data_IF_260070867802
#
_entry.id   IF_260070867802
#
_cell.length_a   1.000
_cell.length_b   1.000
_cell.length_c   1.000
_cell.angle_alpha   90.00
_cell.angle_beta   90.00
_cell.angle_gamma   90.00
#
_symmetry.space_group_name_H-M   'P 1'
#
loop_
_entity.id
_entity.type
_entity.pdbx_description
1 polymer ?
#
# COMPACT_ATOMS: atom_id res chain seq x y z
N UNK A 1 10.09 -47.35 5.51
CA UNK A 1 10.51 -46.70 6.98
C UNK A 1 10.36 -45.18 6.02
N UNK A 2 9.80 -44.11 7.11
CA UNK A 2 9.69 -43.09 6.69
C UNK A 2 10.96 -42.11 6.17
N UNK A 3 10.85 -41.83 4.94
CA UNK A 3 11.60 -40.80 4.03
C UNK A 3 12.21 -39.53 5.09
N UNK A 4 13.20 -39.43 5.72
CA UNK A 4 13.49 -38.65 6.50
C UNK A 4 13.27 -37.17 5.27
N UNK A 5 12.30 -36.26 4.98
CA UNK A 5 12.53 -35.31 4.37
C UNK A 5 12.69 -34.31 5.13
N UNK A 6 14.02 -33.75 4.85
CA UNK A 6 14.65 -32.90 5.64
C UNK A 6 14.62 -31.81 5.42
N UNK A 7 13.37 -31.09 6.39
CA UNK A 7 12.36 -30.13 6.07
C UNK A 7 13.70 -29.23 6.33
N UNK A 8 13.76 -28.34 5.03
CA UNK A 8 14.51 -27.36 5.23
C UNK A 8 14.31 -26.41 6.42
N UNK A 9 14.94 -26.22 7.31
CA UNK A 9 14.63 -25.38 8.57
C UNK A 9 15.15 -24.03 8.78
N UNK A 10 14.77 -23.06 9.14
CA UNK A 10 15.76 -21.56 9.45
C UNK A 10 15.65 -21.12 10.42
N UNK A 11 16.69 -20.61 10.90
CA UNK A 11 16.47 -20.10 12.31
C UNK A 11 15.88 -18.64 12.20
N UNK A 12 14.86 -18.08 12.43
CA UNK A 12 14.36 -16.38 12.78
C UNK A 12 15.01 -15.49 13.42
N UNK A 13 15.29 -14.56 13.13
CA UNK A 13 16.73 -13.53 13.95
C UNK A 13 15.63 -12.89 14.63
N UNK A 14 14.44 -12.95 14.82
CA UNK A 14 13.63 -11.90 16.03
C UNK A 14 13.44 -13.05 16.87
N UNK A 15 12.57 -13.90 16.82
CA UNK A 15 12.30 -15.26 17.59
C UNK A 15 12.28 -16.15 17.87
N UNK A 16 13.65 -16.20 17.33
CA UNK A 16 15.05 -17.72 17.76
C UNK A 16 14.23 -18.86 17.29
N UNK A 17 13.26 -18.94 17.37
CA UNK A 17 12.89 -20.29 16.26
C UNK A 17 13.42 -20.72 15.42
N UNK A 18 13.72 -22.26 15.17
CA UNK A 18 13.83 -22.78 13.64
C UNK A 18 12.33 -22.98 13.30
N UNK A 19 11.81 -23.08 11.96
CA UNK A 19 10.91 -23.02 11.39
C UNK A 19 10.90 -23.24 10.04
N UNK A 20 9.68 -23.93 9.10
CA UNK A 20 10.51 -24.36 7.74
C UNK A 20 10.69 -23.36 7.02
N UNK A 21 11.00 -23.15 5.59
CA UNK A 21 11.55 -22.38 5.00
C UNK A 21 9.88 -21.48 4.51
N UNK A 22 8.93 -22.74 4.48
CA UNK A 22 7.72 -21.90 4.12
C UNK A 22 7.02 -20.68 4.88
N UNK A 23 7.54 -20.59 6.25
CA UNK A 23 7.46 -19.45 7.44
C UNK A 23 8.17 -18.75 6.70
N UNK A 24 9.38 -18.38 6.08
CA UNK A 24 10.03 -16.84 5.21
C UNK A 24 9.30 -16.63 4.39
N UNK A 25 9.50 -15.38 3.66
CA UNK A 25 9.74 -15.18 2.23
C UNK A 25 10.55 -15.30 1.63
N UNK A 26 10.82 -15.42 0.60
CA UNK A 26 11.87 -15.58 -0.65
C UNK A 26 12.41 -14.66 -1.14
N UNK A 27 13.48 -14.18 -0.86
CA UNK A 27 14.25 -12.49 -1.39
C UNK A 27 14.82 -13.08 -2.53
N UNK A 28 13.47 -12.29 -3.62
CA UNK A 28 14.64 -12.37 -5.23
C UNK A 28 15.60 -11.67 -5.34
N UNK A 29 16.02 -10.99 -4.63
CA UNK A 29 17.66 -10.18 -5.03
C UNK A 29 18.65 -10.92 -4.19
N UNK A 30 18.59 -11.46 -3.17
CA UNK A 30 19.74 -12.08 -2.34
C UNK A 30 19.36 -14.08 -2.34
N UNK A 31 18.65 -13.95 -3.14
CA UNK A 31 18.01 -15.41 -3.67
C UNK A 31 18.18 -16.37 -2.15
N UNK A 32 17.61 -15.78 -1.99
CA UNK A 32 17.78 -16.78 -0.15
C UNK A 32 16.26 -16.30 0.96
N UNK A 33 16.01 -17.05 1.42
CA UNK A 33 14.97 -16.94 2.88
C UNK A 33 14.99 -15.84 3.55
N UNK A 34 14.23 -14.92 3.85
CA UNK A 34 14.34 -13.86 4.65
C UNK A 34 14.11 -14.08 5.84
N UNK A 35 15.30 -13.30 6.80
CA UNK A 35 16.33 -13.21 8.10
C UNK A 35 14.95 -13.32 8.88
N UNK A 36 13.92 -12.97 8.50
CA UNK A 36 12.35 -13.26 9.91
C UNK A 36 11.16 -13.59 9.18
N UNK A 37 11.01 -14.55 10.06
CA UNK A 37 9.77 -15.24 9.63
C UNK A 37 8.13 -14.62 9.67
N UNK A 38 7.64 -14.61 8.37
CA UNK A 38 6.17 -13.64 8.14
C UNK A 38 5.77 -13.54 9.43
N UNK A 39 5.17 -14.53 10.81
CA UNK A 39 4.63 -13.91 11.79
C UNK A 39 5.29 -12.46 12.38
N UNK A 40 7.04 -12.65 12.38
CA UNK A 40 7.62 -11.73 13.10
C UNK A 40 7.37 -10.48 12.03
N UNK A 41 7.54 -10.71 10.68
CA UNK A 41 7.42 -9.77 9.88
C UNK A 41 5.69 -8.76 10.12
N UNK A 42 4.88 -9.08 10.27
CA UNK A 42 3.25 -9.19 10.63
C UNK A 42 3.06 -8.47 11.39
N UNK A 43 3.96 -9.23 13.02
CA UNK A 43 3.77 -8.04 14.14
C UNK A 43 4.40 -7.14 14.53
N UNK A 44 5.82 -6.94 13.58
CA UNK A 44 6.27 -5.61 13.18
C UNK A 44 5.91 -4.50 12.06
N UNK A 45 5.12 -4.75 11.14
CA UNK A 45 4.69 -4.08 10.64
C UNK A 45 3.07 -3.43 11.07
N UNK A 46 2.36 -3.68 12.28
CA UNK A 46 1.34 -4.26 12.89
C UNK A 46 2.11 -2.63 13.57
N UNK A 47 2.93 -2.92 14.40
CA UNK A 47 3.34 -2.38 15.31
C UNK A 47 4.09 -0.58 14.92
N UNK A 48 4.72 -0.83 13.50
CA UNK A 48 4.52 0.42 13.06
C UNK A 48 3.76 0.55 12.70
N UNK A 49 2.53 0.27 12.32
CA UNK A 49 1.40 0.82 11.68
C UNK A 49 0.55 1.73 12.79
N UNK A 50 0.89 1.15 14.29
CA UNK A 50 0.50 1.66 15.79
C UNK A 50 0.67 2.95 15.90
N UNK A 51 2.11 2.47 15.66
CA UNK A 51 3.13 3.64 16.10
C UNK A 51 3.15 4.82 15.49
N UNK A 52 3.07 4.73 13.54
CA UNK A 52 3.07 5.85 12.46
C UNK A 52 1.59 6.25 12.52
N UNK A 53 0.78 5.45 12.58
CA UNK A 53 -0.70 5.76 12.97
C UNK A 53 -1.04 7.06 14.00
N UNK A 54 -0.59 6.74 15.55
CA UNK A 54 -0.35 8.05 16.60
C UNK A 54 0.32 8.71 15.98
N UNK A 55 1.49 8.67 15.69
CA UNK A 55 2.46 9.82 15.25
C UNK A 55 2.02 10.83 13.68
N UNK A 56 0.91 10.04 12.83
CA UNK A 56 0.98 10.81 11.53
C UNK A 56 -0.36 11.57 12.11
N UNK A 57 -1.52 10.88 12.85
CA UNK A 57 -2.65 11.99 13.50
C UNK A 57 -2.52 12.70 14.38
N UNK A 58 -1.57 12.69 15.20
CA UNK A 58 -1.14 13.91 16.56
C UNK A 58 -1.15 15.03 16.13
N UNK A 59 -0.02 14.91 14.58
CA UNK A 59 0.88 16.35 14.55
C UNK A 59 1.18 16.88 13.28
N UNK A 60 0.14 15.91 12.50
CA UNK A 60 0.31 16.80 11.05
C UNK A 60 -1.03 17.43 11.05
N UNK A 61 -0.61 19.31 11.17
CA UNK A 61 -1.20 19.90 10.53
C UNK A 61 -1.13 19.85 8.92
N UNK A 62 -1.88 19.48 8.35
CA UNK A 62 -2.43 19.18 6.54
C UNK A 62 -2.29 20.97 6.23
N UNK A 63 -0.94 21.14 5.00
CA UNK A 63 -1.63 22.51 4.89
C UNK A 63 -2.10 22.73 3.65
N UNK A 64 -3.57 21.54 3.46
CA UNK A 64 -4.20 21.34 2.70
C UNK A 64 -5.53 20.64 3.46
N UNK A 65 -7.04 21.30 2.67
CA UNK A 65 -8.19 20.96 2.81
C UNK A 65 -8.48 19.67 3.39
N UNK A 66 -8.46 18.78 4.06
CA UNK A 66 -8.46 17.27 4.10
C UNK A 66 -10.25 17.15 4.33
N UNK A 67 -11.06 16.98 2.61
CA UNK A 67 -12.84 17.38 3.05
C UNK A 67 -13.17 16.47 3.68
N UNK A 68 -12.39 15.43 4.25
CA UNK A 68 -13.36 14.21 5.39
C UNK A 68 -13.61 14.67 7.17
N UNK A 69 -12.15 15.87 7.25
CA UNK A 69 -12.08 16.41 8.52
C UNK A 69 -13.09 17.89 8.26
N UNK A 70 -13.53 18.24 7.39
CA UNK A 70 -14.15 19.17 7.90
C UNK A 70 -15.56 19.05 8.84
N UNK A 71 -15.84 19.64 9.96
CA UNK A 71 -16.50 19.18 10.82
C UNK A 71 -18.19 19.58 10.52
N UNK A 72 -18.57 20.52 9.58
CA UNK A 72 -19.52 20.93 8.96
C UNK A 72 -20.14 20.17 8.11
N UNK A 73 -21.56 19.15 8.05
CA UNK A 73 -21.85 18.33 7.35
C UNK A 73 -21.96 19.10 5.77
N UNK A 74 -22.51 20.23 5.82
CA UNK A 74 -23.24 20.68 4.69
C UNK A 74 -21.76 21.21 3.85
N UNK A 75 -21.10 21.71 4.51
CA UNK A 75 -19.32 22.29 3.75
C UNK A 75 -19.19 21.34 3.09
N UNK A 76 -18.92 20.09 4.00
CA UNK A 76 -18.61 18.99 3.74
C UNK A 76 -18.77 18.56 2.49
N UNK A 77 -20.25 18.37 2.50
CA UNK A 77 -21.30 17.37 1.61
C UNK A 77 -21.17 18.56 0.25
N UNK A 78 -21.40 19.61 -0.03
CA UNK A 78 -20.68 21.09 -1.00
C UNK A 78 -19.31 20.59 -1.75
N UNK A 79 -18.41 20.47 -0.62
CA UNK A 79 -16.75 20.29 -1.31
C UNK A 79 -16.87 18.88 -2.13
N UNK A 80 -17.68 17.67 -1.64
CA UNK A 80 -17.57 16.30 -2.07
C UNK A 80 -17.87 16.50 -3.21
N UNK A 81 -19.32 17.11 -3.50
CA UNK A 81 -19.78 17.12 -4.84
C UNK A 81 -18.96 18.11 -6.07
N UNK A 82 -17.98 19.19 -5.59
CA UNK A 82 -17.31 19.85 -6.33
C UNK A 82 -16.11 19.13 -6.83
N UNK A 83 -15.47 18.09 -6.13
CA UNK A 83 -14.14 17.57 -6.55
C UNK A 83 -15.09 16.57 -7.10
N UNK A 84 -15.97 15.64 -7.41
CA UNK A 84 -16.61 14.95 -7.84
C UNK A 84 -16.41 15.92 -9.69
N UNK A 85 -17.76 16.60 -9.32
CA UNK A 85 -17.54 17.42 -10.81
C UNK A 85 -16.10 17.79 -11.45
N UNK A 86 -15.42 18.52 -10.61
CA UNK A 86 -14.03 18.87 -10.71
C UNK A 86 -13.20 17.66 -11.93
N UNK A 87 -13.54 16.39 -11.21
CA UNK A 87 -13.02 15.03 -11.87
C UNK A 87 -13.42 14.56 -12.77
N UNK A 88 -14.30 14.35 -12.79
CA UNK A 88 -15.80 14.38 -13.91
C UNK A 88 -15.04 15.42 -15.30
N UNK A 89 -15.23 16.37 -14.89
CA UNK A 89 -14.73 17.37 -16.07
C UNK A 89 -12.95 17.26 -16.73
N UNK A 90 -11.81 17.09 -15.93
CA UNK A 90 -10.99 16.43 -15.98
C UNK A 90 -10.50 15.13 -17.03
N UNK A 91 -11.30 14.12 -16.42
CA UNK A 91 -11.82 12.66 -17.00
C UNK A 91 -12.00 12.68 -18.70
N UNK A 92 -13.16 13.59 -19.01
CA UNK A 92 -13.45 13.91 -20.25
C UNK A 92 -12.34 15.17 -20.96
N UNK A 93 -11.90 15.86 -20.09
CA UNK A 93 -11.07 16.59 -21.22
C UNK A 93 -9.65 15.71 -21.88
N UNK A 94 -9.54 14.92 -20.77
CA UNK A 94 -8.41 13.51 -21.06
C UNK A 94 -8.37 12.96 -22.00
N UNK A 95 -10.02 12.22 -21.88
CA UNK A 95 -10.19 11.47 -23.30
C UNK A 95 -10.12 12.22 -24.46
N UNK A 96 -11.22 13.61 -24.61
CA UNK A 96 -11.01 13.86 -25.95
C UNK A 96 -9.57 14.19 -26.65
N UNK A 97 -8.74 14.78 -25.67
CA UNK A 97 -7.15 14.56 -26.06
C UNK A 97 -6.51 13.41 -26.44
N UNK A 98 -6.59 12.29 -25.81
CA UNK A 98 -6.67 11.06 -26.20
C UNK A 98 -7.00 10.80 -27.86
N UNK A 99 -8.64 11.27 -27.68
CA UNK A 99 -9.07 10.95 -29.27
C UNK A 99 -8.70 11.56 -30.28
N UNK A 100 -8.34 12.59 -29.99
CA UNK A 100 -7.95 13.90 -31.25
C UNK A 100 -5.79 12.73 -31.53
N UNK A 101 -5.03 12.64 -30.56
CA UNK A 101 -4.04 12.03 -30.54
C UNK A 101 -3.94 11.13 -31.21
N UNK A 102 -5.11 10.02 -30.82
CA UNK A 102 -5.22 8.82 -31.66
C UNK A 102 -5.72 8.82 -33.21
N UNK A 103 -6.45 10.10 -33.76
CA UNK A 103 -7.10 10.63 -34.58
C UNK A 103 -5.75 10.75 -35.19
N UNK A 104 -4.50 11.86 -34.94
CA UNK A 104 -3.89 12.80 -35.99
C UNK A 104 -2.90 11.16 -36.38
N UNK A 105 -2.45 10.17 -35.11
CA UNK A 105 -1.79 9.04 -35.61
C UNK A 105 -2.24 8.34 -36.44
N UNK A 106 -3.25 8.11 -36.37
CA UNK A 106 -4.06 7.11 -37.44
C UNK A 106 -4.01 7.63 -39.16
N UNK A 107 -4.25 9.47 -38.94
CA UNK A 107 -4.23 9.73 -40.33
C UNK A 107 -2.73 9.48 -41.31
N UNK A 108 -1.43 9.10 -40.83
CA UNK A 108 -0.31 8.90 -41.31
C UNK A 108 0.24 7.79 -41.70
#
# INVERSE_FOLDING_TARGET
MKDLETTITRCCSCCKRELPLDAFYFNKQQQCPDRYCKACRKTRSQESYRTNEYSRNVNKRSDYLVITQVRDPEIRKELILHALRTVAESIKRKRLKQLDEEILNTSY
#
